data_IF_931407961521
#
_entry.id   IF_931407961521
#
_cell.length_a   1.000
_cell.length_b   1.000
_cell.length_c   1.000
_cell.angle_alpha   90.00
_cell.angle_beta   90.00
_cell.angle_gamma   90.00
#
_symmetry.space_group_name_H-M   'P 1'
#
loop_
_entity.id
_entity.type
_entity.pdbx_description
1 polymer ?
#
# COMPACT_ATOMS: atom_id res chain seq x y z
N UNK A 1 -2.63 -14.57 71.81
CA UNK A 1 -1.93 -15.61 70.76
C UNK A 1 -2.19 -16.52 70.22
N UNK A 2 -3.01 -16.16 68.51
CA UNK A 2 -3.96 -16.55 67.46
C UNK A 2 -3.22 -16.89 66.37
N UNK A 3 -2.97 -18.29 66.52
CA UNK A 3 -2.46 -19.03 65.10
C UNK A 3 -3.54 -19.09 64.29
N UNK A 4 -2.85 -17.47 62.76
CA UNK A 4 -3.08 -17.80 61.74
C UNK A 4 -2.95 -18.65 61.04
N UNK A 5 -4.09 -19.91 60.54
CA UNK A 5 -3.84 -20.84 59.21
C UNK A 5 -3.86 -19.90 58.01
N UNK A 6 -2.33 -19.94 57.26
CA UNK A 6 -2.46 -19.22 55.60
C UNK A 6 -2.95 -20.94 55.00
N UNK A 7 -4.20 -20.95 54.31
CA UNK A 7 -4.75 -21.47 53.55
C UNK A 7 -4.14 -21.45 52.04
N UNK A 8 -3.27 -22.74 51.68
CA UNK A 8 -3.01 -22.34 50.90
C UNK A 8 -3.64 -21.67 49.27
N UNK A 9 -3.36 -21.53 48.19
CA UNK A 9 -4.12 -21.09 46.91
C UNK A 9 -4.33 -22.42 46.47
N UNK A 10 -5.99 -22.96 46.11
CA UNK A 10 -6.42 -23.75 45.22
C UNK A 10 -6.27 -23.62 44.18
N UNK A 11 -5.31 -24.60 43.09
CA UNK A 11 -4.97 -24.52 42.03
C UNK A 11 -6.43 -24.58 41.26
N UNK A 12 -6.72 -23.79 40.54
CA UNK A 12 -7.71 -23.31 39.59
C UNK A 12 -8.05 -24.72 38.62
N UNK A 13 -8.86 -25.59 38.21
CA UNK A 13 -8.81 -26.62 37.63
C UNK A 13 -8.68 -26.36 36.23
N UNK A 14 -7.82 -26.33 35.22
CA UNK A 14 -7.80 -26.03 33.71
C UNK A 14 -9.06 -27.14 33.60
N UNK A 15 -9.87 -27.45 33.63
CA UNK A 15 -11.07 -27.95 32.85
C UNK A 15 -11.85 -27.21 33.12
N UNK A 16 -12.46 -26.53 34.15
CA UNK A 16 -13.14 -25.65 33.92
C UNK A 16 -13.24 -24.67 32.92
N UNK A 17 -11.72 -24.42 32.61
CA UNK A 17 -11.79 -23.44 31.49
C UNK A 17 -11.88 -23.90 29.77
N UNK A 18 -11.68 -25.36 29.55
CA UNK A 18 -12.14 -25.84 28.41
C UNK A 18 -13.97 -25.84 28.30
N UNK A 19 -14.11 -26.03 29.20
CA UNK A 19 -15.75 -26.22 29.25
C UNK A 19 -16.83 -25.22 29.43
N UNK A 20 -15.95 -23.94 29.43
CA UNK A 20 -16.92 -22.13 29.67
C UNK A 20 -16.07 -21.71 28.30
N UNK A 21 -15.04 -21.91 27.90
CA UNK A 21 -14.97 -22.20 26.04
C UNK A 21 -16.03 -22.66 25.07
N UNK A 22 -16.48 -24.03 25.39
CA UNK A 22 -16.92 -25.09 24.89
C UNK A 22 -18.62 -24.23 25.06
N UNK A 23 -19.46 -23.89 26.05
CA UNK A 23 -20.08 -23.48 26.45
C UNK A 23 -20.13 -21.50 26.10
N UNK A 24 -19.08 -20.82 25.93
CA UNK A 24 -19.18 -19.57 24.91
C UNK A 24 -19.70 -19.99 23.63
N UNK A 25 -18.80 -20.90 23.03
CA UNK A 25 -18.93 -21.17 21.36
C UNK A 25 -20.41 -21.96 21.38
N UNK A 26 -21.16 -22.60 22.41
CA UNK A 26 -21.86 -23.03 21.81
C UNK A 26 -23.55 -21.93 22.24
N UNK A 27 -23.17 -20.84 22.99
CA UNK A 27 -24.04 -19.99 23.09
C UNK A 27 -23.38 -18.71 22.26
N UNK A 28 -22.73 -18.70 21.62
CA UNK A 28 -22.81 -17.55 20.26
C UNK A 28 -22.84 -18.34 18.95
N UNK A 29 -22.62 -19.67 18.94
CA UNK A 29 -23.73 -20.25 17.50
C UNK A 29 -25.47 -19.93 17.69
N UNK A 30 -25.56 -20.60 18.99
CA UNK A 30 -27.35 -19.81 19.25
C UNK A 30 -27.64 -18.99 19.22
N UNK A 31 -26.84 -17.89 19.81
CA UNK A 31 -27.15 -16.32 19.56
C UNK A 31 -26.79 -15.09 18.25
N UNK A 32 -26.27 -15.89 17.36
CA UNK A 32 -25.51 -15.02 16.58
C UNK A 32 -26.55 -15.27 15.05
N UNK A 33 -27.74 -16.21 15.41
CA UNK A 33 -28.26 -16.98 14.70
C UNK A 33 -27.90 -17.63 13.44
N UNK A 34 -28.43 -18.83 13.19
CA UNK A 34 -28.05 -19.42 11.95
C UNK A 34 -28.60 -17.79 11.05
N UNK A 35 -27.52 -17.93 10.07
CA UNK A 35 -27.82 -16.80 9.26
C UNK A 35 -29.34 -17.52 8.49
N UNK A 36 -30.93 -16.64 8.56
CA UNK A 36 -31.27 -17.31 7.85
C UNK A 36 -31.77 -17.42 6.57
N UNK A 37 -31.60 -18.81 6.14
CA UNK A 37 -31.82 -19.24 4.89
C UNK A 37 -32.34 -18.19 3.91
N UNK A 38 -33.42 -17.31 4.42
CA UNK A 38 -33.99 -16.35 3.64
C UNK A 38 -33.11 -15.11 3.34
N UNK A 39 -32.39 -15.00 4.16
CA UNK A 39 -31.68 -14.01 4.08
C UNK A 39 -30.19 -14.38 3.25
N UNK A 40 -30.31 -15.30 2.76
CA UNK A 40 -28.73 -15.97 2.18
C UNK A 40 -29.55 -16.33 1.01
N UNK A 41 -30.89 -16.65 0.75
CA UNK A 41 -31.56 -17.02 -0.55
C UNK A 41 -32.03 -15.32 -1.39
N UNK A 42 -32.21 -14.99 -0.55
CA UNK A 42 -32.28 -13.16 -0.74
C UNK A 42 -31.48 -12.62 -1.45
N UNK A 43 -30.56 -12.56 -1.18
CA UNK A 43 -29.22 -12.00 -1.40
C UNK A 43 -28.35 -12.52 -2.50
N UNK A 44 -28.44 -14.10 -2.93
CA UNK A 44 -28.18 -14.85 -3.91
C UNK A 44 -29.05 -14.61 -4.85
N UNK A 45 -30.20 -14.34 -4.74
CA UNK A 45 -31.56 -14.29 -5.61
C UNK A 45 -31.65 -12.74 -6.10
N UNK A 46 -30.85 -11.69 -5.22
CA UNK A 46 -30.72 -10.00 -5.87
C UNK A 46 -29.41 -10.04 -6.51
N UNK A 47 -28.24 -11.05 -6.04
CA UNK A 47 -27.19 -10.99 -6.50
C UNK A 47 -27.56 -11.17 -8.13
N UNK A 48 -28.09 -12.75 -8.09
CA UNK A 48 -28.08 -13.30 -9.46
C UNK A 48 -28.92 -11.98 -10.43
N UNK A 49 -30.25 -11.53 -9.56
CA UNK A 49 -30.80 -10.95 -10.95
C UNK A 49 -30.43 -9.41 -11.02
N UNK A 50 -29.12 -8.84 -10.39
CA UNK A 50 -28.77 -7.72 -10.93
C UNK A 50 -27.71 -8.42 -11.76
N UNK A 51 -26.67 -9.36 -11.57
CA UNK A 51 -25.86 -10.15 -12.57
C UNK A 51 -26.80 -10.28 -14.16
N UNK A 52 -28.15 -10.82 -14.29
CA UNK A 52 -29.23 -11.20 -15.10
C UNK A 52 -29.05 -10.12 -15.86
N UNK A 53 -29.72 -8.90 -15.10
CA UNK A 53 -30.19 -7.46 -15.79
C UNK A 53 -28.75 -6.82 -16.29
N UNK A 54 -27.90 -6.77 -15.39
CA UNK A 54 -26.69 -5.87 -16.26
C UNK A 54 -25.47 -6.78 -16.77
N UNK A 55 -25.79 -7.61 -17.38
CA UNK A 55 -24.64 -8.72 -17.46
C UNK A 55 -24.48 -8.26 -19.08
N UNK A 56 -25.61 -7.63 -19.59
CA UNK A 56 -25.48 -7.41 -21.17
C UNK A 56 -24.46 -5.69 -21.26
N UNK A 57 -25.76 -4.95 -20.58
CA UNK A 57 -24.49 -3.90 -20.53
C UNK A 57 -23.45 -3.65 -20.29
N UNK A 58 -23.28 -4.35 -18.97
CA UNK A 58 -21.68 -4.57 -17.85
C UNK A 58 -20.79 -5.08 -19.14
N UNK A 59 -20.44 -6.50 -19.67
CA UNK A 59 -20.32 -6.76 -21.01
C UNK A 59 -20.13 -6.27 -22.11
N UNK A 60 -21.20 -5.18 -22.47
CA UNK A 60 -20.69 -4.34 -23.89
C UNK A 60 -19.96 -3.05 -23.42
N UNK A 61 -20.15 -2.81 -22.00
CA UNK A 61 -19.23 -1.55 -21.57
C UNK A 61 -17.70 -1.84 -21.09
N UNK A 62 -17.35 -3.34 -20.32
CA UNK A 62 -16.28 -3.98 -20.68
C UNK A 62 -15.60 -4.41 -21.91
N UNK A 63 -16.19 -4.85 -22.81
CA UNK A 63 -15.80 -5.35 -23.98
C UNK A 63 -16.83 -5.02 -25.60
N UNK A 64 -16.56 -3.62 -25.89
CA UNK A 64 -17.42 -2.92 -27.18
C UNK A 64 -17.11 -3.73 -28.30
N UNK A 65 -18.53 -4.16 -28.76
CA UNK A 65 -18.77 -4.98 -29.96
C UNK A 65 -17.22 -4.57 -31.40
N UNK A 66 -17.83 -3.27 -31.24
CA UNK A 66 -17.08 -2.20 -32.59
C UNK A 66 -15.36 -1.80 -31.56
N UNK A 67 -14.17 -2.63 -32.54
CA UNK A 67 -12.99 -2.09 -32.51
C UNK A 67 -12.92 -0.31 -32.30
N UNK A 68 -12.18 -0.19 -31.22
CA UNK A 68 -11.36 1.16 -31.37
C UNK A 68 -11.38 1.84 -32.48
N UNK A 69 -11.47 2.66 -33.21
CA UNK A 69 -10.88 3.72 -34.38
C UNK A 69 -9.53 3.87 -33.83
N UNK A 70 -8.58 2.67 -33.91
CA UNK A 70 -6.89 3.34 -33.75
C UNK A 70 -6.37 4.20 -32.72
N UNK A 71 -7.44 4.89 -32.04
CA UNK A 71 -6.93 5.78 -31.44
C UNK A 71 -6.57 5.84 -30.16
N UNK A 72 -5.22 5.32 -29.53
CA UNK A 72 -5.28 4.75 -28.48
C UNK A 72 -5.53 4.46 -27.17
N UNK A 73 -5.44 4.89 -25.97
CA UNK A 73 -6.12 4.51 -24.87
C UNK A 73 -7.28 5.80 -24.77
N UNK A 74 -8.62 5.56 -25.32
CA UNK A 74 -9.46 6.77 -24.69
C UNK A 74 -9.41 7.48 -23.16
N UNK A 75 -9.00 8.74 -23.02
CA UNK A 75 -9.47 9.71 -22.05
C UNK A 75 -10.45 9.06 -21.04
N UNK A 76 -11.65 9.07 -21.88
CA UNK A 76 -13.04 8.11 -20.69
C UNK A 76 -12.71 6.87 -19.76
N UNK A 77 -12.07 6.16 -20.65
CA UNK A 77 -11.84 4.96 -20.34
C UNK A 77 -10.94 5.05 -19.04
N UNK A 78 -9.65 5.94 -19.47
CA UNK A 78 -8.61 6.53 -18.19
C UNK A 78 -9.58 6.74 -17.31
N UNK A 79 -9.87 7.99 -17.38
CA UNK A 79 -11.36 8.40 -16.07
C UNK A 79 -12.14 7.79 -15.54
N UNK A 80 -12.61 6.86 -16.02
CA UNK A 80 -13.41 5.63 -15.71
C UNK A 80 -12.98 5.12 -14.49
N UNK A 81 -11.76 4.59 -15.27
CA UNK A 81 -11.42 3.15 -14.20
C UNK A 81 -10.56 4.30 -12.77
N UNK A 82 -10.13 5.57 -13.39
CA UNK A 82 -10.01 6.35 -12.12
C UNK A 82 -10.77 6.45 -11.05
N UNK A 83 -12.07 7.15 -11.59
CA UNK A 83 -13.00 6.92 -11.23
C UNK A 83 -13.69 5.64 -9.91
N UNK A 84 -13.88 4.67 -10.40
CA UNK A 84 -13.98 3.56 -10.07
C UNK A 84 -13.21 3.48 -9.05
N UNK A 85 -11.28 3.98 -8.82
CA UNK A 85 -10.81 3.35 -8.04
C UNK A 85 -10.73 4.67 -6.87
N UNK A 86 -11.41 5.54 -7.25
CA UNK A 86 -11.03 6.56 -6.10
C UNK A 86 -12.31 6.15 -5.47
N UNK A 87 -13.44 5.83 -6.32
CA UNK A 87 -14.99 5.28 -5.33
C UNK A 87 -14.66 4.18 -4.48
N UNK A 88 -14.08 3.11 -4.94
CA UNK A 88 -13.58 2.42 -4.15
C UNK A 88 -12.49 2.62 -2.74
N UNK A 89 -11.44 3.87 -2.74
CA UNK A 89 -10.87 3.96 -1.63
C UNK A 89 -11.84 5.00 -0.95
N UNK A 90 -13.18 5.82 -1.27
CA UNK A 90 -14.19 6.68 -0.72
C UNK A 90 -14.58 5.41 0.27
N UNK A 91 -15.54 4.42 -0.69
CA UNK A 91 -15.77 3.39 0.23
C UNK A 91 -15.61 2.80 1.45
N UNK A 92 -14.33 2.12 0.68
CA UNK A 92 -13.23 1.95 1.92
C UNK A 92 -13.19 2.54 3.10
N UNK A 93 -12.72 3.61 2.79
CA UNK A 93 -13.17 5.40 3.89
C UNK A 93 -13.92 4.96 5.16
N UNK A 94 -15.19 5.22 4.03
CA UNK A 94 -16.14 5.48 4.93
C UNK A 94 -17.01 4.27 5.67
N UNK A 95 -16.33 3.08 4.98
CA UNK A 95 -17.09 1.53 6.10
C UNK A 95 -16.19 1.57 7.50
N UNK A 96 -15.52 2.41 7.77
CA UNK A 96 -14.36 2.82 9.22
C UNK A 96 -13.44 1.80 9.03
N UNK A 97 -12.48 1.50 10.63
CA UNK A 97 -11.53 0.69 10.46
C UNK A 97 -11.81 -0.99 9.88
N UNK A 98 -11.76 -1.12 9.06
CA UNK A 98 -12.40 -2.22 7.91
C UNK A 98 -12.49 -3.49 8.77
N UNK A 99 -12.42 -3.79 9.88
CA UNK A 99 -12.80 -4.84 10.74
C UNK A 99 -13.45 -5.01 11.78
N UNK A 100 -13.69 -4.37 12.26
CA UNK A 100 -14.83 -3.90 13.68
C UNK A 100 -15.38 -2.86 13.64
N UNK A 101 -17.03 -2.90 13.97
CA UNK A 101 -17.69 -1.54 13.67
C UNK A 101 -17.50 -0.78 15.06
N UNK A 102 -17.46 0.47 15.15
CA UNK A 102 -17.89 1.20 16.07
C UNK A 102 -17.99 0.59 18.08
N UNK A 103 -19.37 0.04 17.48
CA UNK A 103 -19.86 -0.84 18.83
C UNK A 103 -19.11 -2.16 18.72
N UNK A 104 -18.18 -2.69 18.01
CA UNK A 104 -18.02 -3.75 18.03
C UNK A 104 -16.46 -3.92 18.86
N UNK A 105 -15.44 -2.38 18.43
CA UNK A 105 -14.61 -2.10 18.93
C UNK A 105 -14.36 -1.82 20.51
N UNK A 106 -15.67 -1.24 20.65
CA UNK A 106 -15.64 -0.60 22.39
C UNK A 106 -16.03 -1.73 23.14
N UNK A 107 -16.00 -3.03 22.80
CA UNK A 107 -16.37 -4.01 23.17
C UNK A 107 -15.34 -4.89 22.93
N UNK A 108 -14.71 -5.04 22.02
CA UNK A 108 -13.42 -6.03 21.95
C UNK A 108 -12.17 -5.89 21.93
N UNK A 109 -12.13 -4.15 21.92
CA UNK A 109 -10.56 -4.05 22.61
C UNK A 109 -10.08 -4.36 23.70
N UNK A 110 -11.40 -4.08 24.53
CA UNK A 110 -10.77 -4.71 26.25
C UNK A 110 -10.98 -6.65 26.39
N UNK A 111 -11.79 -6.82 25.13
CA UNK A 111 -11.96 -8.60 25.82
C UNK A 111 -10.54 -9.05 25.62
N UNK A 112 -9.88 -10.42 26.09
CA UNK A 112 -8.57 -11.24 26.09
C UNK A 112 -8.69 -12.16 25.05
N UNK A 113 -8.99 -11.50 23.79
CA UNK A 113 -9.40 -11.94 22.38
C UNK A 113 -8.28 -12.09 21.30
N UNK A 114 -6.98 -12.83 20.97
CA UNK A 114 -6.45 -12.55 19.60
C UNK A 114 -6.65 -11.19 18.75
N UNK A 115 -5.83 -10.16 18.52
CA UNK A 115 -6.39 -9.16 17.44
C UNK A 115 -6.50 -9.92 16.06
N UNK A 116 -5.61 -10.31 16.41
CA UNK A 116 -5.57 -11.40 14.80
C UNK A 116 -6.79 -12.41 14.40
N UNK A 117 -7.21 -13.04 15.09
CA UNK A 117 -8.25 -13.76 14.73
C UNK A 117 -9.67 -12.86 14.37
N UNK A 118 -9.89 -11.55 15.10
CA UNK A 118 -10.77 -10.94 14.52
C UNK A 118 -10.91 -10.05 13.26
N UNK A 119 -9.60 -9.61 13.09
CA UNK A 119 -8.96 -8.78 11.68
C UNK A 119 -9.13 -9.57 10.92
N UNK A 120 -8.31 -10.45 10.73
CA UNK A 120 -8.01 -11.48 9.50
C UNK A 120 -9.44 -12.06 8.91
N UNK A 121 -10.86 -12.00 9.18
CA UNK A 121 -11.44 -12.71 8.00
C UNK A 121 -12.14 -11.39 7.33
N UNK A 122 -12.04 -9.98 7.88
CA UNK A 122 -12.70 -8.85 7.34
C UNK A 122 -11.71 -8.44 6.47
N UNK A 123 -10.23 -8.52 6.81
CA UNK A 123 -9.11 -7.98 5.96
C UNK A 123 -9.29 -8.95 4.76
N UNK A 124 -9.37 -10.03 4.76
CA UNK A 124 -9.30 -11.14 3.52
C UNK A 124 -10.70 -10.93 2.85
N UNK A 125 -11.63 -10.36 3.07
CA UNK A 125 -13.11 -9.83 2.39
C UNK A 125 -12.63 -8.51 1.74
N UNK A 126 -11.67 -7.71 2.73
CA UNK A 126 -11.53 -6.31 1.27
C UNK A 126 -10.64 -6.55 0.73
N UNK A 127 -9.59 -7.54 0.72
CA UNK A 127 -8.44 -7.73 -0.04
C UNK A 127 -9.30 -8.76 -1.46
N UNK A 128 -9.80 -9.33 -1.22
CA UNK A 128 -10.56 -10.18 -1.86
C UNK A 128 -11.45 -9.48 -3.07
N UNK A 129 -12.35 -8.55 -2.40
CA UNK A 129 -13.65 -7.73 -2.54
C UNK A 129 -12.39 -6.72 -3.92
N UNK A 130 -11.65 -6.15 -3.80
CA UNK A 130 -10.72 -5.25 -3.98
C UNK A 130 -10.24 -5.48 -5.33
N UNK A 131 -9.62 -6.62 -4.95
CA UNK A 131 -8.64 -7.84 -5.99
C UNK A 131 -9.93 -8.10 -7.20
N UNK A 132 -10.95 -8.52 -7.16
CA UNK A 132 -12.33 -8.86 -7.74
C UNK A 132 -12.68 -7.34 -9.05
N UNK A 133 -12.51 -6.54 -8.25
CA UNK A 133 -13.21 -5.09 -8.37
C UNK A 133 -11.91 -4.16 -9.75
N UNK A 134 -10.43 -5.17 -8.90
CA UNK A 134 -9.38 -4.17 -9.75
C UNK A 134 -9.33 -5.31 -11.18
N UNK A 135 -9.68 -6.88 -11.08
CA UNK A 135 -9.51 -7.51 -12.36
C UNK A 135 -10.21 -7.69 -13.33
N UNK A 136 -11.80 -6.92 -12.90
CA UNK A 136 -12.78 -6.27 -13.71
C UNK A 136 -12.43 -4.80 -14.76
N UNK A 137 -11.73 -3.91 -13.54
CA UNK A 137 -11.47 -2.76 -14.02
C UNK A 137 -10.12 -3.28 -15.11
N UNK A 138 -9.24 -3.78 -15.13
CA UNK A 138 -8.10 -4.38 -16.21
C UNK A 138 -9.12 -5.30 -17.33
N UNK A 139 -9.87 -5.83 -17.07
CA UNK A 139 -10.61 -6.25 -18.01
C UNK A 139 -11.03 -5.05 -19.06
N UNK A 140 -11.75 -4.45 -18.31
CA UNK A 140 -12.12 -3.17 -18.97
C UNK A 140 -11.08 -2.51 -20.34
N UNK A 141 -10.07 -1.91 -19.48
CA UNK A 141 -8.93 -1.40 -19.92
C UNK A 141 -8.81 -1.50 -21.36
N UNK A 142 -8.40 -3.32 -20.66
CA UNK A 142 -8.41 -4.28 -22.20
C UNK A 142 -8.61 -4.22 -22.91
N UNK A 143 -9.94 -4.36 -22.75
CA UNK A 143 -11.47 -4.31 -24.09
C UNK A 143 -11.55 -2.88 -24.86
N UNK A 144 -10.89 -1.92 -24.84
CA UNK A 144 -11.03 -0.75 -24.88
C UNK A 144 -9.71 -0.51 -25.93
N UNK A 145 -8.60 -1.11 -25.22
CA UNK A 145 -7.27 -0.87 -25.48
C UNK A 145 -6.96 -1.86 -26.71
N UNK A 146 -7.21 -3.28 -26.72
CA UNK A 146 -6.19 -4.31 -27.15
C UNK A 146 -6.82 -4.39 -28.64
N UNK A 147 -5.89 -4.15 -29.94
CA UNK A 147 -6.40 -4.67 -30.90
C UNK A 147 -6.73 -6.53 -30.95
N UNK A 148 -7.75 -7.00 -31.56
CA UNK A 148 -8.76 -7.76 -31.69
C UNK A 148 -7.88 -8.72 -32.87
N UNK A 149 -7.37 -10.40 -33.15
CA UNK A 149 -7.37 -10.90 -31.34
C UNK A 149 -6.73 -10.00 -30.34
N UNK A 150 -7.13 -10.47 -29.25
CA UNK A 150 -6.66 -10.46 -27.64
C UNK A 150 -5.96 -11.59 -27.07
N UNK A 151 -4.15 -12.16 -27.22
CA UNK A 151 -4.10 -13.39 -26.20
C UNK A 151 -3.84 -13.54 -25.39
N UNK A 152 -3.87 -14.43 -24.71
CA UNK A 152 -4.77 -14.83 -23.25
C UNK A 152 -3.46 -14.30 -22.08
N UNK A 153 -1.84 -14.29 -22.62
CA UNK A 153 -1.33 -13.30 -21.88
C UNK A 153 -1.73 -11.88 -21.48
N UNK A 154 -2.41 -11.49 -22.38
CA UNK A 154 -2.58 -9.81 -22.14
C UNK A 154 -3.84 -9.34 -21.42
N UNK A 155 -4.90 -10.73 -21.63
CA UNK A 155 -6.09 -10.90 -20.74
C UNK A 155 -5.44 -11.00 -19.33
N UNK A 156 -4.52 -11.94 -18.85
CA UNK A 156 -4.16 -12.38 -17.45
C UNK A 156 -2.80 -11.34 -16.93
N UNK A 157 -2.73 -10.56 -17.61
CA UNK A 157 -1.31 -9.66 -17.67
C UNK A 157 -2.59 -8.38 -17.26
N UNK A 158 -3.22 -8.01 -17.49
CA UNK A 158 -4.76 -6.71 -17.41
C UNK A 158 -5.07 -7.14 -16.12
N UNK A 159 -5.78 -8.44 -15.92
CA UNK A 159 -6.23 -8.99 -14.69
C UNK A 159 -5.49 -8.65 -13.56
N UNK A 160 -4.39 -9.09 -13.50
CA UNK A 160 -3.64 -9.11 -12.36
C UNK A 160 -2.88 -7.75 -12.40
N UNK A 161 -2.10 -6.90 -13.04
CA UNK A 161 -2.14 -5.48 -12.79
C UNK A 161 -3.73 -4.72 -12.08
N UNK A 162 -4.85 -4.76 -12.95
CA UNK A 162 -5.76 -3.86 -12.12
C UNK A 162 -6.17 -4.75 -11.05
N UNK A 163 -5.99 -5.96 -10.29
CA UNK A 163 -6.19 -6.75 -9.23
C UNK A 163 -5.40 -6.03 -8.37
N UNK A 164 -3.95 -5.69 -8.27
CA UNK A 164 -2.85 -5.29 -7.52
C UNK A 164 -3.45 -4.34 -7.10
N UNK A 165 -3.46 -3.25 -8.71
CA UNK A 165 -3.67 -2.14 -7.98
C UNK A 165 -4.97 -1.56 -7.20
N UNK A 166 -5.96 -2.38 -7.74
CA UNK A 166 -6.98 -1.88 -6.52
C UNK A 166 -6.45 -2.57 -5.10
N UNK A 167 -5.94 -3.74 -5.03
CA UNK A 167 -5.70 -4.30 -3.64
C UNK A 167 -4.37 -3.20 -2.85
N UNK A 168 -3.94 -3.09 -3.71
CA UNK A 168 -2.92 -1.35 -3.57
C UNK A 168 -3.39 -0.24 -2.91
N UNK A 169 -4.56 0.18 -3.64
CA UNK A 169 -6.03 1.25 -3.06
C UNK A 169 -6.43 1.18 -1.93
N UNK A 170 -6.93 -0.30 -1.40
CA UNK A 170 -7.34 -1.15 -0.56
C UNK A 170 -6.55 -0.83 0.78
N UNK A 171 -4.87 -1.53 0.50
CA UNK A 171 -4.18 -1.13 1.63
C UNK A 171 -3.47 0.71 1.85
N UNK A 172 -4.05 1.28 0.59
CA UNK A 172 -3.50 2.25 0.70
C UNK A 172 -4.75 3.28 1.73
N UNK A 173 -5.81 3.08 1.47
CA UNK A 173 -7.46 3.08 2.61
C UNK A 173 -6.96 2.78 3.53
N UNK A 174 -6.71 1.29 3.97
CA UNK A 174 -5.92 0.86 5.22
C UNK A 174 -5.35 1.42 6.30
N UNK A 175 -3.99 2.67 5.15
CA UNK A 175 -2.92 3.67 5.98
C UNK A 175 -3.88 4.49 6.25
N UNK A 176 -4.83 5.25 5.42
CA UNK A 176 -5.54 6.34 5.48
C UNK A 176 -6.37 6.41 6.69
N UNK A 177 -6.89 5.25 7.06
CA UNK A 177 -7.57 5.09 8.45
C UNK A 177 -6.83 4.75 9.32
N UNK A 178 -5.68 4.44 9.38
CA UNK A 178 -4.52 4.30 10.48
C UNK A 178 -3.77 5.83 10.06
N UNK A 179 -3.52 6.64 9.50
CA UNK A 179 -3.46 7.70 9.56
C UNK A 179 -4.44 9.08 9.03
N UNK A 180 -5.15 9.86 9.53
CA UNK A 180 -6.44 10.66 8.77
C UNK A 180 -5.38 11.96 8.46
N UNK A 181 -4.14 12.17 8.64
CA UNK A 181 -3.51 13.33 8.00
C UNK A 181 -3.20 12.92 6.40
N UNK A 182 -2.71 11.82 6.12
CA UNK A 182 -2.79 10.90 5.00
C UNK A 182 -3.52 10.98 3.97
N UNK A 183 -5.01 10.82 4.75
CA UNK A 183 -6.63 10.92 4.30
C UNK A 183 -6.36 12.36 3.62
N UNK A 184 -6.30 13.30 4.53
CA UNK A 184 -6.62 14.98 4.13
C UNK A 184 -6.06 15.50 2.81
N UNK A 185 -4.57 15.15 3.04
CA UNK A 185 -3.68 15.59 1.80
C UNK A 185 -3.86 14.91 0.83
N UNK A 186 -4.58 13.31 0.78
CA UNK A 186 -4.63 12.73 -0.60
C UNK A 186 -6.20 13.12 -1.17
N UNK A 187 -7.20 13.55 0.11
CA UNK A 187 -8.26 14.23 -0.41
C UNK A 187 -8.83 15.78 -1.21
N UNK A 188 -7.25 16.45 -0.83
CA UNK A 188 -6.96 17.55 -1.08
C UNK A 188 -6.42 17.87 -2.61
N UNK A 189 -5.86 16.89 -3.29
CA UNK A 189 -5.05 16.40 -4.21
C UNK A 189 -5.63 15.17 -5.36
N UNK A 190 -6.77 15.51 -6.12
CA UNK A 190 -7.80 14.78 -6.71
C UNK A 190 -6.88 13.90 -8.28
N UNK A 191 -5.15 14.43 -8.13
CA UNK A 191 -4.52 14.20 -9.72
C UNK A 191 -3.66 13.79 -8.67
N UNK A 192 -2.95 13.78 -7.50
CA UNK A 192 -1.62 13.62 -7.30
C UNK A 192 -1.87 12.27 -6.52
N UNK A 193 -2.86 11.54 -5.95
CA UNK A 193 -3.37 9.93 -5.70
C UNK A 193 -2.57 9.48 -6.14
N UNK A 194 -2.35 9.08 -7.59
CA UNK A 194 -1.75 8.04 -8.26
C UNK A 194 -0.10 8.24 -8.52
N UNK A 195 0.90 9.75 -8.34
CA UNK A 195 1.47 10.04 -8.01
C UNK A 195 2.01 9.77 -6.64
N UNK A 196 1.25 9.69 -5.72
CA UNK A 196 1.29 9.27 -4.02
C UNK A 196 1.36 7.97 -3.95
N UNK A 197 0.51 7.39 -4.82
CA UNK A 197 0.52 5.96 -4.97
C UNK A 197 2.06 5.12 -5.45
N UNK A 198 2.01 5.59 -5.99
CA UNK A 198 3.70 5.20 -6.74
C UNK A 198 4.55 5.66 -6.21
N UNK A 199 4.46 6.86 -4.95
CA UNK A 199 5.91 7.23 -4.41
C UNK A 199 5.56 6.63 -3.09
N UNK A 200 4.42 5.84 -2.50
CA UNK A 200 4.32 5.29 -1.34
C UNK A 200 4.64 4.07 -1.51
N UNK A 201 4.07 3.54 -2.64
CA UNK A 201 4.67 1.74 -3.00
C UNK A 201 6.32 1.53 -3.13
N UNK A 202 6.65 3.25 -4.03
CA UNK A 202 8.69 3.16 -4.25
C UNK A 202 9.07 3.08 -2.35
N UNK A 203 8.77 3.63 -1.98
CA UNK A 203 9.49 4.16 -0.47
C UNK A 203 9.12 2.79 0.72
N UNK A 204 7.80 2.37 0.56
CA UNK A 204 7.50 1.01 0.92
C UNK A 204 8.33 -0.14 0.49
N UNK A 205 8.19 -0.53 -0.03
CA UNK A 205 9.15 -1.48 -1.05
C UNK A 205 10.57 -1.67 -0.83
N UNK A 206 11.12 -0.47 -1.29
CA UNK A 206 12.70 0.05 -0.96
C UNK A 206 13.09 0.00 0.89
N UNK A 207 12.07 0.22 1.65
CA UNK A 207 11.66 0.58 3.27
C UNK A 207 12.30 -1.32 3.97
N UNK A 208 11.52 -2.10 3.51
CA UNK A 208 11.68 -3.42 4.30
C UNK A 208 12.29 -4.23 4.13
N UNK A 209 13.89 -4.09 3.67
CA UNK A 209 14.92 -4.07 4.42
C UNK A 209 15.78 -3.33 4.80
N UNK A 210 15.83 -2.31 4.60
CA UNK A 210 16.41 -1.21 5.92
C UNK A 210 15.51 -0.62 7.10
N UNK A 211 14.64 -1.99 7.44
CA UNK A 211 13.88 -2.04 8.90
C UNK A 211 15.33 -2.37 10.12
N UNK A 212 15.76 -3.25 9.54
CA UNK A 212 17.16 -3.97 9.75
C UNK A 212 18.27 -2.39 10.71
N UNK A 213 18.23 -1.26 10.01
CA UNK A 213 19.37 -0.37 10.17
C UNK A 213 19.08 0.37 11.42
N UNK A 214 17.91 -0.10 12.12
CA UNK A 214 17.92 0.78 14.06
C UNK A 214 18.79 0.24 14.77
N UNK A 215 18.42 -1.28 14.09
CA UNK A 215 18.84 -2.34 15.35
C UNK A 215 21.06 -1.98 15.41
N UNK A 216 21.39 -2.01 14.20
CA UNK A 216 22.69 -2.21 13.97
C UNK A 216 23.51 -0.75 13.86
N UNK A 217 22.49 -0.19 14.20
CA UNK A 217 22.83 1.72 14.85
C UNK A 217 23.55 1.67 16.37
N UNK A 218 22.91 0.62 17.16
CA UNK A 218 23.03 0.69 18.22
C UNK A 218 24.07 -0.43 18.57
N UNK A 219 25.17 -0.95 17.85
CA UNK A 219 26.01 -1.94 17.69
C UNK A 219 27.38 -1.98 16.88
N UNK A 220 28.01 -0.38 16.98
CA UNK A 220 29.06 -0.12 16.42
C UNK A 220 30.30 -0.82 16.94
N UNK A 221 29.79 -1.25 17.92
CA UNK A 221 31.53 -2.30 18.16
C UNK A 221 31.29 -4.12 17.20
N UNK A 222 30.08 -3.83 16.59
CA UNK A 222 30.02 -4.92 16.07
C UNK A 222 30.20 -5.18 14.81
N UNK A 223 30.28 -4.04 14.33
CA UNK A 223 31.18 -3.40 12.68
C UNK A 223 32.45 -3.47 13.23
N UNK A 224 33.10 -3.11 14.28
CA UNK A 224 34.55 -2.87 14.55
C UNK A 224 35.18 -4.37 14.81
N UNK A 225 34.61 -5.09 15.16
CA UNK A 225 34.23 -6.65 15.11
C UNK A 225 34.43 -7.36 13.98
N UNK A 226 34.01 -7.20 12.80
CA UNK A 226 34.02 -7.54 11.78
C UNK A 226 34.90 -6.51 10.12
N UNK A 227 35.65 -5.38 11.72
CA UNK A 227 36.57 -4.67 10.51
C UNK A 227 35.71 -3.78 9.43
N UNK A 228 34.29 -3.85 9.57
CA UNK A 228 33.94 -2.89 8.05
C UNK A 228 33.73 -1.69 8.58
N UNK A 229 34.30 -0.71 7.47
CA UNK A 229 33.90 0.69 7.85
C UNK A 229 32.72 1.04 7.65
N UNK A 230 32.06 2.26 7.85
CA UNK A 230 30.93 2.34 8.35
C UNK A 230 30.05 2.81 6.40
N UNK A 231 31.13 3.97 5.83
CA UNK A 231 31.07 3.70 4.34
C UNK A 231 30.63 2.39 3.62
N UNK A 232 31.13 1.46 3.70
CA UNK A 232 30.98 0.11 2.98
C UNK A 232 29.51 -0.32 3.44
N UNK A 233 29.63 -0.35 4.65
CA UNK A 233 28.02 -1.10 4.88
C UNK A 233 27.05 -0.17 4.45
N UNK A 234 27.14 1.06 4.41
CA UNK A 234 25.91 2.24 4.06
C UNK A 234 26.39 1.71 2.35
N UNK A 235 27.00 1.70 1.64
CA UNK A 235 26.82 1.63 0.47
C UNK A 235 26.47 -0.01 0.05
N UNK A 236 26.44 -0.59 0.61
CA UNK A 236 26.49 -2.34 0.40
C UNK A 236 24.63 -2.14 0.51
N UNK A 237 23.98 -1.16 1.79
CA UNK A 237 22.81 -1.29 2.28
C UNK A 237 21.83 -0.08 1.06
N UNK A 238 22.65 0.51 0.48
CA UNK A 238 21.58 1.36 -0.63
C UNK A 238 21.35 0.19 -2.01
N UNK A 239 22.52 -1.08 -2.32
CA UNK A 239 21.80 -1.46 -3.67
C UNK A 239 20.82 -2.31 -3.49
N UNK A 240 20.32 -2.64 -2.58
CA UNK A 240 19.12 -3.89 -2.31
C UNK A 240 17.95 -2.82 -3.01
N UNK A 241 17.77 -1.76 -2.09
CA UNK A 241 16.73 -0.54 -2.62
C UNK A 241 16.82 0.16 -3.72
N UNK A 242 18.24 0.46 -3.91
CA UNK A 242 18.17 0.81 -4.90
C UNK A 242 17.36 0.70 -6.62
N UNK A 243 18.23 -0.88 -6.32
CA UNK A 243 17.42 -2.08 -7.65
C UNK A 243 16.14 -2.28 -7.65
N UNK A 244 15.43 -2.19 -6.15
CA UNK A 244 14.29 -2.11 -5.96
C UNK A 244 12.92 -1.14 -6.46
N UNK A 245 13.66 -0.24 -5.91
CA UNK A 245 13.23 0.97 -6.25
C UNK A 245 13.61 1.42 -7.99
N UNK A 246 14.46 1.18 -8.21
CA UNK A 246 14.88 1.30 -10.04
C UNK A 246 13.92 0.63 -10.51
N UNK A 247 13.87 -0.67 -10.32
CA UNK A 247 12.79 -1.80 -10.98
C UNK A 247 11.40 -1.71 -11.18
N UNK A 248 10.84 -1.05 -10.21
CA UNK A 248 9.81 -0.86 -9.81
C UNK A 248 9.41 0.53 -10.42
N UNK A 249 10.06 1.77 -10.66
CA UNK A 249 9.79 2.98 -11.12
C UNK A 249 9.76 2.75 -12.75
N UNK A 250 11.22 1.78 -13.07
CA UNK A 250 10.92 1.71 -14.57
C UNK A 250 9.73 0.95 -14.90
N UNK A 251 9.38 0.11 -14.21
CA UNK A 251 7.78 -0.86 -14.71
C UNK A 251 6.40 -0.33 -14.83
N UNK A 252 6.70 1.07 -13.71
CA UNK A 252 5.65 1.57 -13.81
C UNK A 252 5.81 2.76 -14.97
N UNK A 253 6.71 3.13 -15.60
CA UNK A 253 7.47 3.60 -16.60
C UNK A 253 6.78 3.29 -17.59
N UNK A 254 7.33 1.95 -18.07
CA UNK A 254 7.08 0.67 -19.31
C UNK A 254 5.21 0.99 -19.27
N UNK A 255 4.65 0.72 -18.00
CA UNK A 255 3.58 0.46 -18.01
C UNK A 255 2.93 1.99 -18.88
N UNK A 256 3.12 2.92 -18.43
CA UNK A 256 2.40 4.02 -18.38
C UNK A 256 3.08 4.35 -19.87
N UNK A 257 4.01 3.86 -20.33
CA UNK A 257 4.61 4.06 -21.77
C UNK A 257 3.45 3.03 -23.02
N UNK A 258 3.04 1.43 -22.32
CA UNK A 258 2.27 0.74 -22.80
C UNK A 258 1.34 0.96 -23.35
N UNK A 259 0.57 2.14 -22.17
CA UNK A 259 -0.76 2.77 -22.13
C UNK A 259 -0.93 3.88 -23.40
N UNK A 260 0.30 4.52 -23.90
CA UNK A 260 0.61 4.92 -24.77
C UNK A 260 0.23 7.13 -24.14
N UNK A 261 0.58 7.15 -22.80
CA UNK A 261 0.75 7.83 -22.16
C UNK A 261 1.57 8.98 -22.19
N UNK A 262 2.78 7.99 -22.44
CA UNK A 262 4.67 8.46 -22.56
C UNK A 262 5.31 8.06 -23.59
N UNK A 263 6.13 9.15 -24.37
CA UNK A 263 6.96 8.57 -25.40
C UNK A 263 8.38 9.20 -25.36
N UNK A 264 9.24 7.72 -25.76
CA UNK A 264 10.86 8.39 -25.29
C UNK A 264 10.85 7.54 -24.14
N UNK A 265 12.65 7.48 -23.56
CA UNK A 265 12.90 7.10 -22.71
C UNK A 265 12.79 7.11 -21.48
N UNK A 266 11.50 6.89 -20.92
CA UNK A 266 10.71 7.28 -19.35
C UNK A 266 11.07 5.61 -18.30
N UNK A 267 11.04 4.72 -19.32
CA UNK A 267 11.65 3.51 -18.34
C UNK A 267 13.13 3.66 -17.88
N UNK A 268 14.04 4.42 -18.61
CA UNK A 268 15.51 4.55 -18.15
C UNK A 268 15.17 5.37 -17.47
N UNK A 269 14.63 6.64 -17.21
CA UNK A 269 14.30 7.59 -16.13
C UNK A 269 13.90 6.78 -15.50
N UNK A 270 13.31 6.06 -15.10
CA UNK A 270 12.83 5.36 -13.91
C UNK A 270 13.72 4.01 -13.07
N UNK A 271 14.40 3.98 -14.18
CA UNK A 271 15.45 2.43 -13.53
C UNK A 271 16.72 3.82 -12.74
N UNK A 272 16.85 4.96 -13.38
CA UNK A 272 18.24 6.30 -13.11
C UNK A 272 17.63 6.75 -11.68
N UNK A 273 16.30 6.70 -11.61
CA UNK A 273 15.75 7.52 -10.05
C UNK A 273 16.07 6.39 -9.01
N UNK A 274 16.01 4.85 -9.43
CA UNK A 274 16.30 4.09 -8.21
C UNK A 274 17.18 4.60 -7.19
N UNK A 275 18.33 4.79 -6.80
CA UNK A 275 19.41 5.10 -6.13
C UNK A 275 18.83 6.73 -5.89
N UNK A 276 18.10 7.14 -5.84
CA UNK A 276 17.15 8.37 -5.27
C UNK A 276 16.49 8.29 -4.25
N UNK A 277 15.53 7.38 -4.54
CA UNK A 277 14.48 6.17 -4.24
C UNK A 277 15.30 5.52 -2.50
N UNK A 278 16.16 5.15 -2.83
CA UNK A 278 17.19 4.20 -1.90
C UNK A 278 17.57 5.22 -0.79
N UNK A 279 18.08 6.24 -1.17
CA UNK A 279 18.77 7.51 -0.51
C UNK A 279 17.58 7.89 0.31
N UNK A 280 16.21 7.96 0.36
CA UNK A 280 15.07 8.93 1.06
C UNK A 280 15.03 7.33 1.84
N UNK A 281 14.53 6.14 1.49
CA UNK A 281 14.18 5.21 1.87
C UNK A 281 15.48 4.96 3.41
N UNK A 282 16.49 4.52 2.90
CA UNK A 282 17.62 4.72 4.08
C UNK A 282 17.66 5.97 5.05
N UNK A 283 17.78 7.18 4.41
CA UNK A 283 17.24 8.45 5.70
C UNK A 283 16.47 8.50 6.32
N UNK A 284 14.91 8.02 5.51
CA UNK A 284 14.31 7.44 6.47
C UNK A 284 13.89 6.72 7.54
N UNK A 285 15.10 5.69 7.72
CA UNK A 285 15.47 4.11 8.20
C UNK A 285 15.79 4.98 8.96
N UNK A 286 16.96 6.10 8.90
CA UNK A 286 18.02 6.37 10.38
C UNK A 286 17.55 7.82 10.91
N UNK A 287 16.03 8.30 10.77
CA UNK A 287 15.38 8.52 11.11
C UNK A 287 14.96 7.60 12.22
N UNK A 288 14.93 8.13 13.54
CA UNK A 288 14.56 6.56 14.65
C UNK A 288 13.08 6.91 15.14
N UNK A 289 11.91 6.31 14.83
CA UNK A 289 10.66 6.79 15.37
C UNK A 289 10.15 6.56 16.54
N UNK A 290 11.60 5.83 17.69
CA UNK A 290 11.83 5.67 19.32
C UNK A 290 12.43 6.72 19.41
N UNK A 291 13.61 7.26 18.65
CA UNK A 291 13.84 8.91 19.94
C UNK A 291 12.86 9.86 19.37
N UNK A 292 12.22 10.03 18.92
CA UNK A 292 11.04 11.31 18.85
C UNK A 292 9.89 10.98 19.13
N UNK A 293 9.39 9.31 19.62
CA UNK A 293 8.27 9.09 20.08
C UNK A 293 7.92 9.97 21.37
N UNK A 294 9.01 10.51 21.91
CA UNK A 294 8.94 11.44 23.65
C UNK A 294 8.28 12.20 24.11
N UNK A 295 7.82 13.23 22.34
CA UNK A 295 6.93 14.27 22.89
C UNK A 295 4.97 14.00 21.82
N UNK A 296 4.45 13.20 22.73
CA UNK A 296 3.27 13.10 22.73
C UNK A 296 2.53 14.11 21.94
N UNK A 297 1.90 14.57 20.94
CA UNK A 297 1.08 15.82 20.68
C UNK A 297 -0.05 15.05 21.22
N UNK A 298 -0.85 15.81 22.53
CA UNK A 298 -2.43 15.80 22.41
C UNK A 298 -3.25 16.15 21.19
N UNK A 299 -4.13 14.89 20.74
CA UNK A 299 -5.21 15.35 19.72
C UNK A 299 -6.68 14.69 20.38
N UNK A 300 -7.76 15.06 20.21
CA UNK A 300 -8.75 14.95 20.02
C UNK A 300 -9.17 13.62 20.31
N UNK A 301 -8.18 12.40 19.86
CA UNK A 301 -8.37 11.46 19.42
C UNK A 301 -7.12 10.83 20.31
N UNK A 302 -6.98 11.25 21.31
CA UNK A 302 -5.42 10.82 22.66
C UNK A 302 -4.38 11.60 21.77
N UNK A 303 -3.00 11.19 22.91
CA UNK A 303 -2.11 11.12 22.84
C UNK A 303 -1.30 10.74 21.57
N UNK A 304 -0.53 11.43 20.61
CA UNK A 304 0.02 10.42 19.71
C UNK A 304 1.74 10.46 19.23
N UNK A 305 2.46 10.15 19.22
CA UNK A 305 3.77 9.91 19.39
C UNK A 305 4.45 11.32 17.92
N UNK A 306 4.02 11.93 18.00
CA UNK A 306 5.10 13.11 16.84
C UNK A 306 5.97 12.29 15.69
N UNK A 307 7.06 11.88 16.69
CA UNK A 307 8.15 11.23 15.82
C UNK A 307 7.57 10.36 14.79
N UNK A 308 6.41 9.67 14.84
CA UNK A 308 5.91 8.74 13.97
C UNK A 308 5.40 10.11 12.74
N UNK A 309 5.01 11.02 12.70
CA UNK A 309 4.70 11.68 12.24
C UNK A 309 6.19 12.46 11.11
N UNK A 310 6.94 12.54 12.06
CA UNK A 310 8.42 13.51 11.55
C UNK A 310 9.15 12.08 11.20
N UNK A 311 9.29 11.20 11.46
CA UNK A 311 9.44 9.68 10.85
C UNK A 311 8.92 9.61 9.25
N UNK A 312 7.78 9.60 9.27
CA UNK A 312 7.34 9.46 7.74
C UNK A 312 7.35 10.28 7.03
N UNK A 313 7.73 11.73 7.46
CA UNK A 313 8.00 12.56 6.33
C UNK A 313 9.67 12.86 5.71
N UNK A 314 10.52 12.37 7.57
CA UNK A 314 11.89 12.24 6.66
C UNK A 314 11.96 11.41 5.86
N UNK A 315 12.85 11.81 4.33
CA UNK A 315 13.19 11.03 3.60
C UNK A 315 12.72 11.66 2.26
N UNK A 316 11.35 12.06 2.46
CA UNK A 316 10.04 12.69 1.10
C UNK A 316 10.85 13.87 0.63
N UNK A 317 11.94 14.87 2.02
CA UNK A 317 12.49 16.25 1.62
C UNK A 317 13.11 15.57 0.30
N UNK A 318 14.18 14.45 0.74
CA UNK A 318 15.58 14.35 -0.23
C UNK A 318 14.76 13.66 -1.38
N UNK A 319 14.15 12.35 -1.26
CA UNK A 319 13.39 12.23 -2.57
C UNK A 319 12.99 13.01 -3.53
N UNK A 320 12.34 14.27 -3.49
CA UNK A 320 11.58 15.22 -4.01
C UNK A 320 12.84 16.13 -4.62
N UNK A 321 13.57 16.40 -3.66
CA UNK A 321 14.62 16.89 -3.95
C UNK A 321 15.51 16.07 -5.08
N UNK A 322 16.06 15.21 -4.98
CA UNK A 322 16.76 13.96 -6.11
C UNK A 322 15.49 13.74 -6.69
N UNK A 323 14.41 13.31 -6.73
CA UNK A 323 13.67 13.35 -8.04
C UNK A 323 13.02 14.55 -8.28
N UNK A 324 13.82 15.53 -8.58
CA UNK A 324 13.24 17.43 -9.30
C UNK A 324 13.12 16.84 -10.83
N UNK A 325 14.37 16.42 -11.25
CA UNK A 325 14.41 16.17 -12.73
C UNK A 325 13.21 15.23 -13.39
N UNK A 326 12.74 14.55 -12.81
CA UNK A 326 11.56 12.92 -12.97
C UNK A 326 10.25 14.36 -13.05
N UNK A 327 10.30 14.55 -11.82
CA UNK A 327 8.88 15.39 -11.65
C UNK A 327 8.56 16.63 -12.32
N UNK A 328 10.08 17.37 -12.78
CA UNK A 328 9.93 18.27 -13.85
C UNK A 328 9.95 17.82 -15.23
N UNK A 329 10.17 17.17 -15.85
CA UNK A 329 10.03 15.91 -16.90
C UNK A 329 8.86 15.65 -17.22
N UNK A 330 8.05 15.27 -15.84
CA UNK A 330 6.57 14.58 -16.19
C UNK A 330 5.54 15.67 -15.93
N UNK A 331 6.02 16.95 -15.62
CA UNK A 331 4.87 18.30 -15.16
C UNK A 331 5.02 18.78 -16.69
N UNK A 332 6.29 18.98 -17.55
CA UNK A 332 6.92 20.16 -18.65
C UNK A 332 6.08 19.35 -19.96
N UNK A 333 7.26 17.43 -20.01
CA UNK A 333 6.79 16.81 -21.12
C UNK A 333 5.37 15.87 -21.26
N UNK A 334 4.25 16.67 -21.10
CA UNK A 334 2.99 15.83 -21.06
C UNK A 334 2.58 15.50 -22.36
N UNK A 335 1.94 13.93 -22.63
CA UNK A 335 1.49 13.21 -23.46
C UNK A 335 1.62 13.40 -25.03
N UNK A 336 2.97 14.40 -25.80
CA UNK A 336 3.29 14.93 -26.66
C UNK A 336 4.38 14.99 -27.10
N UNK A 337 5.09 15.35 -26.48
CA UNK A 337 7.03 15.15 -27.10
C UNK A 337 7.76 14.30 -26.50
N UNK A 338 8.13 13.41 -27.16
CA UNK A 338 9.50 12.57 -26.73
C UNK A 338 10.32 13.37 -25.80
N UNK A 339 10.84 12.40 -24.50
CA UNK A 339 11.95 13.08 -23.53
C UNK A 339 12.94 12.92 -24.24
N UNK A 340 13.91 13.59 -23.67
CA UNK A 340 15.50 14.37 -24.51
C UNK A 340 16.14 12.93 -23.39
N UNK A 341 17.01 12.34 -23.99
CA UNK A 341 18.01 11.94 -22.93
C UNK A 341 18.61 12.31 -22.16
N UNK A 342 18.75 13.85 -21.84
CA UNK A 342 19.45 15.00 -20.87
C UNK A 342 18.68 14.73 -19.77
N UNK A 343 17.37 14.29 -20.08
CA UNK A 343 16.55 14.06 -18.72
C UNK A 343 17.19 12.77 -17.62
N UNK A 344 17.60 11.83 -19.08
CA UNK A 344 17.78 10.41 -18.24
C UNK A 344 19.54 10.76 -17.24
N UNK A 345 20.21 11.55 -18.25
CA UNK A 345 21.29 11.89 -17.86
C UNK A 345 21.59 13.00 -16.33
N UNK A 346 20.35 13.96 -16.34
CA UNK A 346 20.01 15.03 -15.40
C UNK A 346 19.54 13.92 -14.21
N UNK A 347 18.90 13.01 -14.22
CA UNK A 347 18.36 12.50 -13.17
C UNK A 347 19.14 11.29 -12.42
N UNK A 348 20.28 11.09 -13.59
CA UNK A 348 21.69 9.76 -12.67
C UNK A 348 22.58 10.48 -12.29
N UNK A 349 22.95 11.78 -12.74
CA UNK A 349 23.75 12.82 -12.09
C UNK A 349 23.10 12.90 -10.50
N UNK A 350 21.86 13.44 -10.13
CA UNK A 350 21.04 13.62 -8.93
C UNK A 350 21.11 12.52 -8.23
N UNK A 351 20.50 11.18 -8.83
CA UNK A 351 20.67 9.77 -8.08
C UNK A 351 22.08 9.47 -7.59
N UNK A 352 23.06 9.63 -8.64
CA UNK A 352 24.72 9.50 -8.20
C UNK A 352 25.65 10.09 -7.19
N UNK A 353 24.85 11.45 -6.84
CA UNK A 353 25.03 12.93 -6.11
C UNK A 353 24.85 12.13 -5.15
N UNK A 354 23.26 12.27 -4.46
CA UNK A 354 22.76 11.90 -3.21
C UNK A 354 23.02 10.45 -2.84
N UNK A 355 23.15 9.23 -3.33
CA UNK A 355 24.07 8.31 -3.03
C UNK A 355 25.71 8.79 -2.63
N UNK A 356 26.26 9.60 -3.20
CA UNK A 356 27.79 9.60 -2.87
C UNK A 356 27.91 10.58 -1.83
N UNK A 357 27.21 11.79 -1.83
CA UNK A 357 26.92 12.72 -0.07
C UNK A 357 26.42 11.71 0.91
N UNK A 358 24.95 10.92 0.48
CA UNK A 358 25.12 10.03 1.87
C UNK A 358 26.49 8.97 2.38
N UNK A 359 26.66 8.37 1.32
CA UNK A 359 28.40 8.07 1.77
C UNK A 359 29.17 8.38 2.47
N UNK A 360 29.26 9.38 1.84
CA UNK A 360 30.78 10.39 2.46
C UNK A 360 30.40 11.27 3.88
N UNK A 361 29.16 11.31 4.40
CA UNK A 361 29.10 11.77 5.51
C UNK A 361 28.50 10.81 6.09
N UNK A 362 28.57 9.30 6.07
CA UNK A 362 28.75 8.27 7.36
C UNK A 362 29.74 8.39 7.52
N UNK A 363 30.29 8.46 8.87
CA UNK A 363 31.40 8.97 10.05
C UNK A 363 32.07 7.45 9.80
N UNK A 364 33.14 7.27 9.80
CA UNK A 364 34.33 6.36 9.98
C UNK A 364 34.01 5.73 11.15
#
# INVERSE_FOLDING_TARGET
>A
MVLGTTRAPTEVSWVAAKDVRRWIRSRQIAANGRLDPGVVYSVLLAVGMAVALLHAPIVAAIWPGTPPDGSGLQLEVLAGVGLVWAALYSVLRRLGPLTVSRSAATWLLPAPVSRRMLLTPSLSLAIAASAVIGAVTGLAVLGHAATRPVPAASVFASVSFGAAGAIAVALLALLCQRWPAVARLLDASGGAVVCGLLTVATVGAAGVPTESTHSEARSAALLRLLGLSGRRVVAQRLVVPSVLGALWCAAVMVALQAVGLLRGPWWALGLVAGPAVAVAAVQRAKASAASIANVLIDTPLGAFPAGTLLWLLNGLDVLAVLSLPLSVGLASHGTGEALSWTWVALQGFASAAGCAVMVRWSKT
#
